data_IF_998574506625
#
_entry.id   IF_998574506625
#
_cell.length_a   1.000
_cell.length_b   1.000
_cell.length_c   1.000
_cell.angle_alpha   90.00
_cell.angle_beta   90.00
_cell.angle_gamma   90.00
#
_symmetry.space_group_name_H-M   'P 1'
#
loop_
_entity.id
_entity.type
_entity.pdbx_description
1 polymer ?
#
# COMPACT_ATOMS: atom_id res chain seq x y z
N UNK A 1 -69.81 -55.32 1.45
CA UNK A 1 -69.09 -54.80 0.33
C UNK A 1 -68.70 -53.41 0.73
N UNK A 2 -67.52 -52.93 1.41
CA UNK A 2 -67.17 -51.81 1.96
C UNK A 2 -66.28 -51.34 0.78
N UNK A 3 -66.57 -49.70 0.27
CA UNK A 3 -65.36 -49.27 -0.75
C UNK A 3 -64.85 -48.54 0.22
N UNK A 4 -63.18 -48.85 0.09
CA UNK A 4 -62.29 -48.01 0.60
C UNK A 4 -62.31 -46.42 -0.11
N UNK A 5 -62.71 -45.45 0.51
CA UNK A 5 -62.77 -44.24 -0.26
C UNK A 5 -61.08 -44.13 -0.03
N UNK A 6 -60.13 -44.01 -1.32
CA UNK A 6 -59.34 -43.13 -1.30
C UNK A 6 -59.05 -41.69 -1.07
N UNK A 7 -58.12 -41.02 -0.04
CA UNK A 7 -58.20 -40.01 -0.21
C UNK A 7 -57.23 -39.19 -1.04
N UNK A 8 -58.09 -38.66 -1.76
CA UNK A 8 -57.46 -37.84 -3.32
C UNK A 8 -56.59 -37.03 -1.97
N UNK A 9 -55.20 -36.21 -2.40
CA UNK A 9 -54.32 -35.91 -1.69
C UNK A 9 -54.99 -34.20 -1.98
N UNK A 10 -55.11 -32.95 -0.76
CA UNK A 10 -55.67 -32.08 -0.29
C UNK A 10 -54.64 -30.73 -1.56
N UNK A 11 -53.65 -31.16 -1.93
CA UNK A 11 -53.02 -30.29 -3.07
C UNK A 11 -52.14 -31.16 -3.57
N UNK A 12 -52.12 -30.04 -5.04
CA UNK A 12 -51.70 -30.94 -6.16
C UNK A 12 -49.82 -30.78 -5.95
N UNK A 13 -49.49 -31.80 -6.39
CA UNK A 13 -47.93 -32.29 -6.12
C UNK A 13 -47.20 -30.74 -6.39
N UNK A 14 -47.35 -30.06 -7.77
CA UNK A 14 -47.14 -28.86 -8.02
C UNK A 14 -46.98 -27.47 -7.47
N UNK A 15 -47.88 -27.51 -6.17
CA UNK A 15 -48.15 -26.67 -5.39
C UNK A 15 -47.12 -26.69 -3.89
N UNK A 16 -46.94 -27.89 -3.71
CA UNK A 16 -45.89 -28.50 -2.51
C UNK A 16 -44.37 -27.87 -3.36
N UNK A 17 -44.28 -28.40 -4.58
CA UNK A 17 -43.00 -27.84 -5.29
C UNK A 17 -42.99 -26.52 -5.02
N UNK A 18 -43.63 -25.78 -5.49
CA UNK A 18 -43.76 -24.31 -5.70
C UNK A 18 -43.12 -23.60 -3.87
N UNK A 19 -43.86 -24.33 -3.21
CA UNK A 19 -43.88 -23.31 -1.56
C UNK A 19 -42.78 -24.27 -1.24
N UNK A 20 -41.90 -25.04 -1.50
CA UNK A 20 -40.78 -25.68 -1.22
C UNK A 20 -39.65 -24.64 -1.53
N UNK A 21 -39.68 -24.31 -3.23
CA UNK A 21 -38.79 -23.37 -3.44
C UNK A 21 -38.85 -22.15 -3.11
N UNK A 22 -39.76 -21.56 -2.75
CA UNK A 22 -40.17 -20.16 -2.07
C UNK A 22 -39.86 -19.91 -0.50
N UNK A 23 -39.68 -21.11 0.40
CA UNK A 23 -38.99 -21.53 1.75
C UNK A 23 -37.82 -21.41 0.80
N UNK A 24 -37.31 -22.59 0.02
CA UNK A 24 -35.78 -22.91 0.37
C UNK A 24 -34.74 -21.85 -0.45
N UNK A 25 -35.49 -21.27 -1.43
CA UNK A 25 -34.57 -19.91 -2.04
C UNK A 25 -33.90 -18.62 -0.98
N UNK A 26 -34.94 -18.21 -0.32
CA UNK A 26 -34.96 -17.20 0.79
C UNK A 26 -33.35 -17.67 1.83
N UNK A 27 -33.92 -19.38 2.41
CA UNK A 27 -32.90 -19.51 3.13
C UNK A 27 -31.45 -19.86 2.69
N UNK A 28 -31.47 -20.31 1.13
CA UNK A 28 -30.38 -20.21 0.54
C UNK A 28 -29.89 -19.01 -0.12
N UNK A 29 -30.58 -17.89 0.22
CA UNK A 29 -30.32 -16.60 0.13
C UNK A 29 -29.50 -16.13 1.48
N UNK A 30 -29.82 -16.43 2.15
CA UNK A 30 -29.38 -16.20 3.73
C UNK A 30 -27.90 -16.99 4.35
N UNK A 31 -27.77 -18.11 3.45
CA UNK A 31 -26.60 -19.21 3.32
C UNK A 31 -25.17 -18.62 2.93
N UNK A 32 -25.85 -17.31 2.05
CA UNK A 32 -24.06 -17.05 0.98
C UNK A 32 -23.90 -15.99 2.04
N UNK A 33 -22.25 -16.54 2.02
CA UNK A 33 -21.46 -15.68 2.56
C UNK A 33 -21.42 -14.22 1.88
N UNK A 34 -21.98 -13.35 3.31
CA UNK A 34 -21.84 -12.14 2.73
C UNK A 34 -20.54 -11.28 1.99
N UNK A 35 -20.76 -11.60 0.24
CA UNK A 35 -19.43 -10.92 -0.11
C UNK A 35 -18.86 -9.66 0.20
N UNK A 36 -18.83 -8.86 0.82
CA UNK A 36 -19.24 -7.53 1.27
C UNK A 36 -19.02 -7.35 2.94
N UNK A 37 -18.65 -8.26 3.28
CA UNK A 37 -18.74 -8.16 5.25
C UNK A 37 -17.44 -8.21 5.84
N UNK A 38 -16.52 -8.62 5.26
CA UNK A 38 -14.91 -8.86 5.84
C UNK A 38 -14.25 -7.46 5.46
N UNK A 39 -13.95 -6.54 6.57
CA UNK A 39 -12.95 -5.73 6.66
C UNK A 39 -13.04 -4.90 5.63
N UNK A 40 -13.80 -4.24 5.47
CA UNK A 40 -13.75 -2.27 4.91
C UNK A 40 -13.55 -0.92 5.91
N UNK A 41 -12.58 -0.42 5.82
CA UNK A 41 -12.16 0.57 5.94
C UNK A 41 -13.00 1.45 5.89
N UNK A 42 -14.07 1.92 7.23
CA UNK A 42 -15.27 3.44 6.85
C UNK A 42 -15.58 4.25 6.24
N UNK A 43 -15.87 4.79 5.22
CA UNK A 43 -16.06 5.47 4.34
C UNK A 43 -15.39 7.43 4.91
N UNK A 44 -15.79 7.36 6.51
CA UNK A 44 -15.47 8.63 7.17
C UNK A 44 -13.93 8.28 7.92
N UNK A 45 -13.65 7.30 8.05
CA UNK A 45 -12.10 7.42 8.70
C UNK A 45 -11.02 7.17 7.54
N UNK A 46 -11.60 6.47 6.48
CA UNK A 46 -10.25 6.71 5.45
C UNK A 46 -10.32 8.62 4.95
N UNK A 47 -11.45 8.92 4.44
CA UNK A 47 -11.84 11.04 4.31
C UNK A 47 -10.86 11.16 5.14
N UNK A 48 -10.92 11.41 6.71
CA UNK A 48 -9.84 11.58 7.65
C UNK A 48 -8.10 11.58 7.32
N UNK A 49 -8.12 10.40 6.78
CA UNK A 49 -6.63 9.95 6.39
C UNK A 49 -6.23 10.32 5.13
N UNK A 50 -7.66 10.43 4.20
CA UNK A 50 -7.20 10.93 3.25
C UNK A 50 -6.80 12.52 3.00
N UNK A 51 -7.12 13.68 4.41
CA UNK A 51 -6.50 14.62 4.47
C UNK A 51 -5.15 14.67 5.14
N UNK A 52 -4.58 13.70 5.79
CA UNK A 52 -3.60 13.82 6.38
C UNK A 52 -2.42 13.51 5.38
N UNK A 53 -1.08 14.08 5.53
CA UNK A 53 -0.21 14.37 4.81
C UNK A 53 0.63 13.46 5.53
N UNK A 54 0.70 12.50 6.69
CA UNK A 54 1.67 11.35 7.07
C UNK A 54 1.22 9.99 6.05
N UNK A 55 0.39 10.17 4.69
CA UNK A 55 0.54 9.02 4.01
C UNK A 55 1.71 9.40 2.89
N UNK A 56 2.36 10.23 2.53
CA UNK A 56 3.33 10.70 2.16
C UNK A 56 4.62 10.30 2.30
N UNK A 57 5.85 9.90 1.51
CA UNK A 57 7.08 9.48 1.72
C UNK A 57 8.01 10.70 0.84
N UNK A 58 8.79 11.06 1.18
CA UNK A 58 9.58 12.09 0.33
C UNK A 58 10.22 11.20 -0.92
N UNK A 59 10.85 12.22 -1.95
CA UNK A 59 11.59 11.32 -2.57
C UNK A 59 13.07 11.18 -1.84
N UNK A 60 13.35 11.85 -0.78
CA UNK A 60 15.03 11.74 -0.11
C UNK A 60 14.84 10.40 0.84
N UNK A 61 13.13 9.98 1.44
CA UNK A 61 13.14 9.53 2.59
C UNK A 61 13.45 8.07 1.16
N UNK A 62 12.59 7.42 0.14
CA UNK A 62 12.52 6.43 -0.34
C UNK A 62 14.27 6.52 -0.85
N UNK A 63 15.02 7.52 -1.31
CA UNK A 63 16.00 7.21 -2.23
C UNK A 63 17.05 6.54 -0.57
N UNK A 64 17.20 7.43 0.58
CA UNK A 64 17.93 6.24 1.45
C UNK A 64 17.39 5.46 1.88
N UNK A 65 16.20 4.80 1.84
CA UNK A 65 15.63 3.67 1.65
C UNK A 65 16.15 2.20 0.75
N UNK A 66 15.99 2.83 -0.52
CA UNK A 66 16.91 1.90 -1.75
C UNK A 66 18.17 2.21 -1.41
N UNK A 67 19.08 3.02 -0.87
CA UNK A 67 20.43 3.30 -0.69
C UNK A 67 21.19 2.44 0.15
N UNK A 68 20.27 2.10 0.96
CA UNK A 68 20.45 1.38 2.75
C UNK A 68 20.17 0.16 2.14
N UNK A 69 19.38 -0.59 1.41
CA UNK A 69 19.07 -1.65 1.07
C UNK A 69 18.15 -2.17 2.08
N UNK A 70 16.70 -1.13 2.30
CA UNK A 70 15.91 -1.72 3.50
C UNK A 70 15.23 -2.62 2.94
N UNK A 71 15.69 -3.76 4.14
CA UNK A 71 14.55 -5.28 3.43
C UNK A 71 13.14 -4.95 3.63
N UNK A 72 12.57 -3.83 4.24
CA UNK A 72 11.05 -4.53 4.24
C UNK A 72 10.45 -2.84 3.03
N UNK A 73 11.39 -2.64 2.88
CA UNK A 73 10.41 -1.94 1.75
C UNK A 73 10.14 -2.10 0.82
N UNK A 74 9.10 -1.99 -0.05
CA UNK A 74 8.43 -2.27 -1.36
C UNK A 74 7.92 -1.49 -1.83
N UNK A 75 8.41 -1.42 -3.10
CA UNK A 75 7.75 0.00 -4.39
C UNK A 75 6.53 -0.50 -5.31
N UNK A 76 5.80 0.17 -5.39
CA UNK A 76 4.94 -0.67 -6.70
C UNK A 76 4.42 0.50 -7.67
N UNK A 77 4.74 0.41 -8.69
CA UNK A 77 4.35 1.27 -9.94
C UNK A 77 3.32 1.10 -10.27
N UNK A 78 2.17 1.94 -10.28
CA UNK A 78 0.51 1.94 -11.01
C UNK A 78 0.53 2.32 -11.95
N UNK A 79 2.07 2.56 -13.04
CA UNK A 79 1.56 2.83 -14.57
C UNK A 79 1.66 2.01 -15.48
N UNK A 80 1.30 1.99 -16.31
CA UNK A 80 1.41 1.14 -17.10
C UNK A 80 2.84 0.15 -17.30
N UNK A 81 2.44 -1.22 -17.99
CA UNK A 81 4.14 -1.96 -18.06
C UNK A 81 4.59 -1.03 -19.07
N UNK A 82 4.01 -0.64 -20.20
CA UNK A 82 4.99 -0.08 -20.96
C UNK A 82 5.57 1.33 -20.39
N UNK A 83 4.94 2.06 -19.51
CA UNK A 83 6.18 2.58 -18.54
C UNK A 83 6.72 2.52 -17.74
N UNK A 84 6.19 1.52 -16.98
CA UNK A 84 7.48 0.80 -16.32
C UNK A 84 8.49 0.04 -17.11
N UNK A 85 8.26 -0.37 -18.19
CA UNK A 85 9.64 -1.09 -18.50
C UNK A 85 10.73 -0.14 -19.11
N UNK A 86 10.02 1.41 -19.53
CA UNK A 86 10.92 2.62 -19.98
C UNK A 86 11.88 2.87 -18.69
N UNK A 87 11.55 2.58 -17.97
CA UNK A 87 12.10 3.63 -16.24
C UNK A 87 11.24 3.28 -15.26
N UNK A 88 11.81 2.65 -14.54
CA UNK A 88 11.04 2.27 -13.28
C UNK A 88 12.31 2.28 -11.94
N UNK A 89 11.54 2.57 -10.46
CA UNK A 89 12.69 2.52 -9.62
C UNK A 89 13.37 1.12 -9.06
N UNK A 90 14.40 0.71 -8.36
CA UNK A 90 15.12 -0.10 -8.60
C UNK A 90 14.72 -1.27 -7.80
N UNK A 91 13.84 -2.37 -8.42
CA UNK A 91 13.30 -3.68 -7.00
C UNK A 91 11.99 -3.24 -7.16
N UNK A 92 11.57 -2.61 -7.92
CA UNK A 92 9.98 -1.97 -7.79
C UNK A 92 8.65 -3.14 -8.72
N UNK A 93 7.99 -3.55 -7.83
CA UNK A 93 7.12 -4.29 -8.75
C UNK A 93 5.93 -3.31 -9.83
N UNK A 94 6.00 -3.73 -10.65
CA UNK A 94 4.74 -3.10 -11.56
C UNK A 94 3.15 -3.72 -11.25
N UNK A 95 2.07 -2.82 -10.70
CA UNK A 95 0.77 -3.07 -10.85
C UNK A 95 0.06 -2.13 -11.36
N UNK A 96 -0.49 -2.43 -12.73
CA UNK A 96 -0.86 -0.95 -13.30
C UNK A 96 -1.94 -0.78 -12.31
N UNK A 97 -2.48 0.48 -12.11
CA UNK A 97 -3.75 1.19 -11.72
C UNK A 97 -5.22 0.57 -12.20
N UNK A 98 -4.92 0.31 -13.70
CA UNK A 98 -6.15 -0.19 -14.45
C UNK A 98 -6.68 -1.04 -13.75
N UNK A 99 -5.47 -2.35 -13.38
CA UNK A 99 -5.98 -4.04 -12.61
C UNK A 99 -6.05 -3.81 -11.53
N UNK A 100 -6.01 -2.52 -10.60
CA UNK A 100 -6.72 -2.31 -9.12
C UNK A 100 -7.90 -1.85 -9.07
N UNK A 101 -8.32 -0.96 -10.48
CA UNK A 101 -9.85 -1.01 -10.69
C UNK A 101 -10.74 -1.31 -11.01
N UNK A 102 -10.07 -2.87 -11.77
CA UNK A 102 -10.78 -3.84 -12.53
C UNK A 102 -11.30 -4.80 -12.00
N UNK A 103 -12.65 -5.43 -11.82
CA UNK A 103 -13.29 -6.17 -10.84
C UNK A 103 -12.61 -7.13 -10.07
N UNK A 104 -13.23 -7.01 -8.62
CA UNK A 104 -12.54 -6.93 -7.20
C UNK A 104 -11.92 -8.36 -7.31
N UNK A 105 -12.19 -9.56 -8.24
CA UNK A 105 -11.63 -10.49 -8.52
C UNK A 105 -9.97 -10.21 -8.97
N UNK A 106 -9.49 -9.32 -9.72
CA UNK A 106 -8.71 -9.33 -10.02
C UNK A 106 -7.30 -8.39 -9.47
N UNK A 107 -7.66 -7.58 -8.45
CA UNK A 107 -7.50 -7.09 -6.89
C UNK A 107 -7.10 -8.35 -5.87
N UNK A 108 -7.47 -9.52 -5.90
CA UNK A 108 -7.26 -10.71 -5.21
C UNK A 108 -6.21 -11.56 -5.83
N UNK A 109 -5.37 -11.55 -7.28
CA UNK A 109 -4.59 -11.90 -7.62
C UNK A 109 -3.31 -11.01 -6.80
N UNK A 110 -3.39 -9.95 -6.56
CA UNK A 110 -2.16 -9.22 -5.85
C UNK A 110 -1.64 -9.00 -4.70
N UNK A 111 -3.26 -9.64 -4.28
CA UNK A 111 -3.23 -9.93 -2.74
C UNK A 111 -2.51 -10.05 -1.74
N UNK A 112 -1.73 -11.01 -1.89
CA UNK A 112 -0.67 -11.65 -1.41
C UNK A 112 0.98 -10.82 -1.29
N UNK A 113 0.80 -9.48 -2.58
CA UNK A 113 1.97 -9.06 -2.71
C UNK A 113 1.41 -7.73 -2.12
N UNK A 114 0.51 -6.77 -1.75
CA UNK A 114 -0.24 -6.04 -1.12
C UNK A 114 -0.21 -6.52 0.71
N UNK A 115 -0.97 -7.19 1.09
CA UNK A 115 -0.97 -7.40 1.78
C UNK A 115 0.41 -8.32 2.68
N UNK A 116 1.08 -8.15 2.08
CA UNK A 116 2.75 -9.37 2.39
C UNK A 116 2.69 -8.52 4.03
N UNK A 117 3.16 -9.19 4.39
CA UNK A 117 3.32 -9.18 6.43
C UNK A 117 4.70 -8.69 6.04
N UNK A 118 5.00 -7.36 7.52
CA UNK A 118 6.34 -6.53 7.80
C UNK A 118 6.75 -6.37 6.15
N UNK A 119 5.99 -5.44 5.46
CA UNK A 119 6.27 -5.37 4.15
C UNK A 119 5.90 -3.33 4.33
N UNK A 120 6.51 -2.43 4.12
CA UNK A 120 5.95 -0.74 4.08
C UNK A 120 6.20 -0.53 2.84
N UNK A 121 4.70 -0.77 2.31
CA UNK A 121 4.28 -0.53 0.34
C UNK A 121 4.65 1.41 0.35
N UNK A 122 5.06 1.45 -0.92
CA UNK A 122 5.06 3.09 -0.95
C UNK A 122 4.72 3.02 -2.75
N UNK A 123 3.36 3.32 -3.08
CA UNK A 123 2.78 3.63 -4.28
C UNK A 123 3.34 4.78 -4.97
N UNK A 124 3.58 4.84 -6.14
CA UNK A 124 4.24 5.59 -6.92
C UNK A 124 3.79 5.78 -8.69
N UNK A 125 3.68 6.31 -9.40
CA UNK A 125 3.56 6.83 -10.76
C UNK A 125 4.38 8.12 -10.97
N UNK A 126 4.07 8.86 -12.12
CA UNK A 126 4.61 9.59 -12.79
C UNK A 126 4.57 11.24 -12.14
N UNK A 127 3.21 10.89 -11.15
CA UNK A 127 3.09 11.91 -10.14
C UNK A 127 2.68 11.27 -9.06
N UNK A 128 1.76 12.09 -7.80
CA UNK A 128 0.99 11.66 -6.86
C UNK A 128 -0.42 11.28 -7.09
N UNK A 129 -1.03 11.40 -8.25
CA UNK A 129 -2.35 11.12 -8.60
C UNK A 129 -3.05 9.78 -8.53
N UNK A 130 -2.43 8.87 -9.30
CA UNK A 130 -2.86 7.58 -9.52
C UNK A 130 -2.38 7.18 -8.64
N UNK A 131 -0.84 7.24 -7.90
CA UNK A 131 -0.40 6.18 -6.76
C UNK A 131 -1.34 6.30 -5.73
N UNK A 132 -1.89 7.86 -5.42
CA UNK A 132 -2.84 8.13 -4.51
C UNK A 132 -4.36 7.14 -4.50
N UNK A 133 -4.76 7.21 -5.90
CA UNK A 133 -5.71 6.32 -5.91
C UNK A 133 -5.39 4.94 -5.59
N UNK A 134 -4.33 4.46 -6.09
CA UNK A 134 -4.17 2.87 -5.16
C UNK A 134 -4.28 2.54 -4.06
N UNK A 135 -3.38 3.95 -3.34
CA UNK A 135 -3.40 3.77 -2.28
C UNK A 135 -5.15 4.46 -1.68
N UNK A 136 -5.69 4.39 -1.84
CA UNK A 136 -7.39 5.25 -1.55
C UNK A 136 -7.63 3.56 -1.75
N UNK A 137 -7.76 2.80 -2.74
CA UNK A 137 -8.40 1.26 -3.27
C UNK A 137 -7.66 0.52 -2.04
N UNK A 138 -6.08 0.10 -1.56
CA UNK A 138 -5.78 0.03 -0.11
C UNK A 138 -6.04 -0.30 0.87
N UNK A 139 -6.44 1.07 1.04
CA UNK A 139 -6.64 1.50 2.26
C UNK A 139 -8.31 0.77 2.57
N UNK A 140 -8.87 0.87 1.75
CA UNK A 140 -10.54 0.97 1.60
C UNK A 140 -10.81 -0.99 1.85
N UNK A 141 -9.27 -1.72 1.43
CA UNK A 141 -9.30 -3.27 2.26
C UNK A 141 -8.84 -3.30 3.17
N UNK A 142 -8.61 -2.49 3.96
CA UNK A 142 -7.99 -2.27 5.63
C UNK A 142 -6.37 -2.89 5.43
N UNK A 143 -5.99 -2.39 3.97
CA UNK A 143 -4.55 -2.90 3.74
C UNK A 143 -3.75 -1.77 4.44
N UNK A 144 -3.27 -2.07 5.55
CA UNK A 144 -1.83 -0.45 6.42
C UNK A 144 -0.57 -0.87 6.36
N UNK A 145 0.19 -0.14 6.40
CA UNK A 145 1.67 0.12 6.55
C UNK A 145 1.93 0.83 4.69
N UNK A 146 0.73 1.68 4.24
CA UNK A 146 0.98 1.70 2.78
C UNK A 146 0.88 3.34 2.97
N UNK A 147 2.15 3.93 1.67
CA UNK A 147 1.93 5.32 1.21
C UNK A 147 2.44 5.45 -0.11
N UNK A 148 2.43 6.82 -0.27
CA UNK A 148 2.49 7.60 -1.72
C UNK A 148 3.78 8.06 -1.59
N UNK A 149 4.49 7.99 -2.73
CA UNK A 149 5.88 8.68 -3.28
C UNK A 149 5.14 9.69 -3.60
N UNK A 150 5.65 11.09 -2.42
CA UNK A 150 5.24 12.74 -2.69
C UNK A 150 6.06 12.73 -4.37
N UNK A 151 5.51 13.70 -5.13
CA UNK A 151 5.54 13.88 -6.59
C UNK A 151 5.74 12.85 -7.60
N UNK A 152 5.73 11.71 -7.21
CA UNK A 152 6.05 10.64 -8.11
C UNK A 152 7.44 10.51 -8.55
N UNK A 153 7.38 10.40 -10.04
CA UNK A 153 9.02 10.07 -11.07
C UNK A 153 8.95 11.40 -11.36
N UNK A 154 8.05 12.28 -11.30
CA UNK A 154 8.75 13.35 -11.67
C UNK A 154 9.19 14.27 -11.04
N UNK A 155 9.23 14.44 -9.33
CA UNK A 155 9.52 15.01 -8.33
C UNK A 155 10.97 14.00 -7.84
N UNK A 156 11.33 12.85 -8.21
CA UNK A 156 11.98 11.83 -8.54
C UNK A 156 13.80 12.20 -9.29
N UNK A 157 12.95 12.46 -10.59
CA UNK A 157 13.74 13.38 -11.63
C UNK A 157 14.51 14.46 -11.46
N UNK A 158 13.86 15.37 -10.69
CA UNK A 158 14.28 16.57 -9.99
C UNK A 158 15.22 16.88 -9.02
N UNK A 159 14.74 15.52 -8.01
CA UNK A 159 15.53 16.27 -6.31
C UNK A 159 16.26 14.83 -6.47
N UNK A 160 16.46 13.72 -7.21
CA UNK A 160 17.59 12.82 -6.94
C UNK A 160 18.07 12.28 -8.36
N UNK A 161 18.02 12.57 -9.61
CA UNK A 161 18.04 12.37 -11.17
C UNK A 161 19.08 13.44 -11.26
N UNK A 162 18.50 14.97 -11.12
CA UNK A 162 18.86 15.75 -11.34
C UNK A 162 18.66 17.03 -10.28
N UNK A 163 19.68 16.80 -8.85
CA UNK A 163 19.60 17.88 -8.22
C UNK A 163 19.85 19.00 -8.59
N UNK A 164 18.86 19.78 -8.13
CA UNK A 164 19.19 21.66 -8.56
C UNK A 164 20.17 22.21 -7.47
N UNK A 165 21.21 22.86 -7.92
CA UNK A 165 22.50 23.52 -7.18
C UNK A 165 21.72 24.35 -6.27
N UNK A 166 21.89 24.62 -4.81
CA UNK A 166 21.52 25.78 -4.19
C UNK A 166 22.25 27.17 -4.38
N UNK A 167 21.33 28.08 -4.47
CA UNK A 167 22.44 29.43 -4.38
C UNK A 167 22.97 29.77 -2.95
N UNK A 168 23.70 31.02 -3.65
CA UNK A 168 24.82 31.45 -2.84
C UNK A 168 24.62 31.99 -1.62
N UNK A 169 23.12 31.89 -1.03
CA UNK A 169 22.83 32.18 0.03
C UNK A 169 21.90 31.32 0.46
N UNK A 170 21.83 29.99 0.43
CA UNK A 170 21.53 28.89 1.39
C UNK A 170 21.88 28.32 2.34
N UNK A 171 20.83 27.50 2.80
CA UNK A 171 21.05 27.09 4.14
C UNK A 171 22.16 26.22 4.36
N UNK A 172 22.31 25.84 5.86
CA UNK A 172 23.40 24.72 5.49
C UNK A 172 22.33 23.55 5.56
N UNK A 173 21.08 23.04 5.68
CA UNK A 173 19.99 22.40 5.72
C UNK A 173 20.19 21.84 4.09
N UNK A 174 19.82 22.52 3.22
CA UNK A 174 19.44 22.87 2.20
C UNK A 174 20.63 22.54 1.12
N UNK A 175 21.94 22.84 1.58
CA UNK A 175 23.50 22.51 1.33
C UNK A 175 23.63 20.74 1.66
N UNK A 176 22.95 20.27 2.90
CA UNK A 176 23.38 19.05 3.09
C UNK A 176 22.49 18.12 2.35
N UNK A 177 21.07 18.13 1.96
CA UNK A 177 20.11 17.99 0.87
C UNK A 177 20.38 17.61 -0.24
N UNK A 178 21.49 18.90 -0.76
CA UNK A 178 22.19 18.80 -2.02
C UNK A 178 23.22 17.77 -1.73
N UNK A 179 24.09 18.08 -1.24
CA UNK A 179 24.98 16.77 -1.15
C UNK A 179 24.51 15.60 -0.93
N UNK A 180 23.42 14.96 -0.36
CA UNK A 180 22.81 13.68 -0.30
C UNK A 180 22.52 13.77 -1.85
N UNK A 181 21.52 14.23 -2.23
CA UNK A 181 21.29 14.11 -3.23
C UNK A 181 21.54 14.05 -4.56
N UNK A 182 22.79 14.53 -4.77
CA UNK A 182 24.13 14.83 -5.48
C UNK A 182 24.81 12.99 -5.32
N UNK A 183 24.97 12.58 -4.25
CA UNK A 183 25.62 11.55 -3.72
C UNK A 183 24.43 10.02 -4.55
N UNK A 184 23.08 10.28 -4.71
CA UNK A 184 21.81 9.86 -4.40
C UNK A 184 22.43 9.30 -6.06
N UNK A 185 22.21 10.83 -6.98
CA UNK A 185 22.02 10.51 -8.29
C UNK A 185 23.30 10.02 -8.92
N UNK A 186 24.58 9.46 -8.46
CA UNK A 186 25.32 9.11 -8.36
C UNK A 186 25.21 7.69 -8.61
N UNK A 187 24.31 7.28 -6.99
CA UNK A 187 24.38 5.72 -7.07
C UNK A 187 23.00 4.85 -7.74
N UNK A 188 21.87 5.74 -7.96
CA UNK A 188 20.90 5.24 -9.62
C UNK A 188 21.38 5.26 -10.84
N UNK A 189 22.62 6.48 -10.96
CA UNK A 189 22.86 6.52 -12.35
C UNK A 189 23.80 6.06 -12.87
N UNK A 190 25.00 5.50 -11.94
CA UNK A 190 25.68 4.59 -12.00
C UNK A 190 27.05 5.30 -12.55
N UNK A 191 26.94 6.61 -12.28
CA UNK A 191 28.11 7.60 -12.38
C UNK A 191 28.88 7.68 -11.64
N UNK A 192 30.66 7.17 -12.10
CA UNK A 192 31.46 6.78 -11.02
C UNK A 192 31.81 8.06 -10.07
N UNK A 193 31.84 8.13 -9.21
CA UNK A 193 31.90 9.42 -7.80
C UNK A 193 33.15 9.79 -8.75
N UNK A 194 33.73 11.12 -8.82
CA UNK A 194 34.47 11.92 -8.42
C UNK A 194 34.53 12.11 -6.75
N UNK A 195 36.01 11.37 -6.40
CA UNK A 195 36.16 10.91 -4.92
C UNK A 195 35.66 12.18 -4.09
N UNK A 196 34.57 11.61 -2.71
CA UNK A 196 34.24 12.55 -2.05
C UNK A 196 35.58 12.61 -0.56
N UNK A 197 36.50 13.52 -0.59
CA UNK A 197 37.65 14.31 0.40
C UNK A 197 37.03 13.12 1.62
N UNK A 198 38.22 12.58 2.12
CA UNK A 198 37.97 11.65 3.53
C UNK A 198 38.28 12.78 4.74
N UNK A 199 36.92 12.90 5.55
CA UNK A 199 37.45 13.97 6.64
C UNK A 199 36.70 12.47 7.80
N UNK A 200 38.53 12.46 8.36
CA UNK A 200 38.40 11.72 9.31
C UNK A 200 38.09 12.52 10.92
N UNK A 201 36.69 12.04 11.12
CA UNK A 201 36.33 12.35 12.53
C UNK A 201 36.43 11.17 13.18
N UNK A 202 37.49 10.67 13.93
CA UNK A 202 37.59 9.91 15.27
C UNK A 202 36.51 9.65 15.96
N UNK A 203 36.36 8.01 15.85
CA UNK A 203 35.25 6.92 16.37
C UNK A 203 34.44 7.70 18.71
N UNK A 204 33.27 7.26 18.42
CA UNK A 204 32.92 7.01 19.41
C UNK A 204 32.19 6.40 19.55
N UNK A 205 32.23 4.96 20.23
CA UNK A 205 31.59 3.74 20.23
C UNK A 205 30.16 4.29 21.28
N UNK A 206 29.07 4.92 20.72
CA UNK A 206 28.07 5.41 21.67
C UNK A 206 27.15 3.51 21.59
N UNK A 207 27.05 2.86 22.82
CA UNK A 207 26.94 1.61 23.00
C UNK A 207 25.37 1.96 23.15
N UNK A 208 24.17 1.39 22.32
CA UNK A 208 22.91 1.66 22.78
C UNK A 208 22.60 0.51 23.56
N UNK A 209 22.06 0.81 24.87
CA UNK A 209 21.32 0.06 25.99
C UNK A 209 19.72 -0.78 25.49
N UNK A 210 19.40 -1.95 25.39
CA UNK A 210 18.14 -1.87 25.09
C UNK A 210 16.89 -1.48 26.69
N UNK A 211 16.00 -1.04 26.09
CA UNK A 211 14.80 -0.29 26.48
C UNK A 211 14.24 -1.57 27.70
N UNK A 212 14.32 -1.71 28.36
CA UNK A 212 13.58 -2.17 29.47
C UNK A 212 11.71 -1.86 29.16
N UNK A 213 10.89 -2.62 29.11
CA UNK A 213 9.12 -2.74 28.99
C UNK A 213 8.99 -2.01 30.77
N UNK A 214 8.21 -1.27 31.43
CA UNK A 214 7.74 -0.78 32.12
C UNK A 214 6.13 -1.69 32.44
N UNK A 215 6.51 -3.03 32.94
CA UNK A 215 5.41 -3.71 33.60
C UNK A 215 4.33 -2.81 34.44
N UNK A 216 3.30 -2.12 35.09
CA UNK A 216 2.32 -1.78 35.90
C UNK A 216 1.99 -2.36 36.96
N UNK A 217 1.79 -1.76 38.03
CA UNK A 217 1.62 -1.72 39.42
C UNK A 217 0.99 -0.33 39.80
N UNK A 218 -0.03 0.12 40.43
CA UNK A 218 -1.56 -0.88 41.20
C UNK A 218 -1.55 0.20 42.38
N UNK A 219 -2.58 1.21 42.62
CA UNK A 219 -2.86 1.48 44.24
C UNK A 219 -2.11 2.04 44.89
N UNK A 220 -3.39 2.85 45.82
CA UNK A 220 -3.57 3.45 46.97
C UNK A 220 -2.31 4.53 47.49
N UNK A 221 -2.55 5.78 48.26
CA UNK A 221 -3.83 6.14 48.92
C UNK A 221 -3.85 7.38 48.60
#
# INVERSE_FOLDING_TARGET
MHKIMEKKPLFRKSYIFMSAVIVCLPLLLLALPDKHAGNEVLPVNLLQELGDNTRFLTTDDVAKMLINNVPYLQLIDVRSEDEFAKFSLPGAINIPLEKLLDKQDEVLVYEDVLKAENKTTVFYSTGTVHASQAWILCRRMAIDNIYVLKGGLNEWAETILQPKTPGQMATSAEMANYKFRSAASLFFTGASAIPAETSNATGGTVKVAPMKKKKGVGGGC
#
